data_IF_520875606398
#
_entry.id   IF_520875606398
#
_cell.length_a   1.000
_cell.length_b   1.000
_cell.length_c   1.000
_cell.angle_alpha   90.00
_cell.angle_beta   90.00
_cell.angle_gamma   90.00
#
_symmetry.space_group_name_H-M   'P 1'
#
loop_
_entity.id
_entity.type
_entity.pdbx_description
1 polymer ?
#
# COMPACT_ATOMS: atom_id res chain seq x y z
N UNK A 1 -24.82 -11.17 -10.93
CA UNK A 1 -24.38 -10.81 -9.81
C UNK A 1 -23.35 -9.58 -9.83
N UNK A 2 -23.09 -8.51 -9.19
CA UNK A 2 -22.28 -8.03 -8.94
C UNK A 2 -21.05 -8.48 -8.26
N UNK A 3 -19.91 -8.38 -8.76
CA UNK A 3 -18.72 -8.78 -7.75
C UNK A 3 -17.67 -7.35 -7.80
N UNK A 4 -18.22 -6.36 -8.21
CA UNK A 4 -17.32 -5.04 -8.40
C UNK A 4 -17.14 -4.97 -6.70
N UNK A 5 -15.70 -4.49 -6.40
CA UNK A 5 -14.99 -4.24 -5.51
C UNK A 5 -15.65 -2.70 -4.82
N UNK A 6 -15.86 -2.57 -3.56
CA UNK A 6 -16.17 -1.09 -3.19
C UNK A 6 -15.33 -0.45 -2.44
N UNK A 7 -15.48 1.05 -2.27
CA UNK A 7 -15.15 1.86 -1.83
C UNK A 7 -14.16 1.36 -0.42
N UNK A 8 -14.71 0.76 0.35
CA UNK A 8 -14.92 0.26 2.06
C UNK A 8 -13.60 -1.12 2.00
N UNK A 9 -13.74 -1.99 0.67
CA UNK A 9 -12.80 -2.80 0.45
C UNK A 9 -11.48 -2.41 0.55
N UNK A 10 -11.13 -1.26 0.14
CA UNK A 10 -9.67 -0.88 0.01
C UNK A 10 -9.36 0.01 1.21
N UNK A 11 -10.01 0.09 1.90
CA UNK A 11 -9.63 0.53 3.48
C UNK A 11 -9.08 -0.29 4.41
N UNK A 12 -9.44 -1.48 4.03
CA UNK A 12 -9.03 -3.16 5.07
C UNK A 12 -7.57 -3.09 4.05
N UNK A 13 -7.02 -2.77 3.40
CA UNK A 13 -5.57 -2.43 2.72
C UNK A 13 -4.69 -1.38 3.24
N UNK A 14 -5.47 -0.32 3.83
CA UNK A 14 -4.53 0.53 4.67
C UNK A 14 -4.44 0.18 5.90
N UNK A 15 -5.72 -0.23 6.00
CA UNK A 15 -5.89 -0.54 7.96
C UNK A 15 -4.94 -1.94 8.01
N UNK A 16 -4.70 -2.90 7.40
CA UNK A 16 -3.69 -3.80 7.87
C UNK A 16 -2.48 -3.36 7.44
N UNK A 17 -2.37 -2.45 6.56
CA UNK A 17 -0.44 -1.79 6.67
C UNK A 17 -0.63 -0.79 7.99
N UNK A 18 -1.25 -0.01 8.39
CA UNK A 18 -1.04 0.63 9.62
C UNK A 18 -1.39 -0.74 11.10
N UNK A 19 -2.06 -1.64 11.19
CA UNK A 19 -2.18 -2.66 11.84
C UNK A 19 -0.68 -3.08 11.84
N UNK A 20 0.24 -3.48 11.43
CA UNK A 20 1.16 -4.30 10.74
C UNK A 20 2.53 -2.88 11.16
N UNK A 21 2.47 -1.87 11.39
CA UNK A 21 3.39 -0.96 11.15
C UNK A 21 2.97 -0.89 12.95
N UNK A 22 1.99 -0.07 13.66
CA UNK A 22 1.75 -0.14 15.10
C UNK A 22 2.29 -1.37 15.73
N UNK A 23 2.39 -2.43 15.44
CA UNK A 23 3.35 -3.55 16.25
C UNK A 23 4.58 -2.76 16.89
N UNK A 24 5.36 -2.54 15.72
CA UNK A 24 6.56 -1.48 15.71
C UNK A 24 6.59 -0.19 16.40
N UNK A 25 5.75 0.11 16.57
CA UNK A 25 5.43 1.43 17.20
C UNK A 25 6.18 1.96 18.69
N UNK A 26 7.00 3.18 18.48
CA UNK A 26 8.10 3.57 19.66
C UNK A 26 9.22 2.43 19.73
N UNK A 27 9.87 1.43 19.03
CA UNK A 27 10.79 0.80 19.23
C UNK A 27 11.76 1.37 18.40
N UNK A 28 11.93 2.37 18.03
CA UNK A 28 12.95 2.71 17.12
C UNK A 28 13.77 1.98 15.95
N UNK A 29 12.50 1.19 15.64
CA UNK A 29 13.09 -0.02 14.10
C UNK A 29 12.32 0.83 12.91
N UNK A 30 13.10 1.65 12.47
CA UNK A 30 12.35 2.74 11.46
C UNK A 30 12.00 1.27 10.19
N UNK A 31 12.90 0.70 9.56
CA UNK A 31 13.12 -0.17 8.59
C UNK A 31 12.02 -1.06 8.69
N UNK A 32 12.22 -1.50 10.05
CA UNK A 32 11.07 -3.04 10.64
C UNK A 32 9.75 -2.27 10.62
N UNK A 33 9.40 -1.13 10.74
CA UNK A 33 8.07 -0.91 11.21
C UNK A 33 7.58 -0.44 9.21
N UNK A 34 8.56 0.07 8.81
CA UNK A 34 8.05 -0.03 7.16
C UNK A 34 8.08 -0.94 6.59
N UNK A 35 8.68 -2.41 6.36
CA UNK A 35 8.71 -3.70 5.76
C UNK A 35 7.19 -4.21 6.19
N UNK A 36 7.13 -4.65 7.38
CA UNK A 36 5.79 -4.79 7.95
C UNK A 36 4.50 -4.33 7.43
N UNK A 37 4.73 -2.90 7.34
CA UNK A 37 3.40 -1.89 6.57
C UNK A 37 3.50 -2.74 5.00
N UNK A 38 4.79 -2.45 4.47
CA UNK A 38 4.78 -2.73 2.70
C UNK A 38 4.63 -4.35 2.65
N UNK A 39 4.76 -5.11 3.23
CA UNK A 39 4.92 -6.99 3.03
C UNK A 39 3.28 -6.92 3.34
N UNK A 40 2.52 -6.38 4.27
CA UNK A 40 1.11 -6.30 5.09
C UNK A 40 0.31 -5.93 3.93
N UNK A 41 0.55 -4.61 3.29
CA UNK A 41 0.12 -3.83 2.14
C UNK A 41 -0.48 -4.81 0.97
N UNK A 42 0.70 -5.18 0.37
CA UNK A 42 1.07 -6.09 -0.72
C UNK A 42 -0.01 -7.20 -0.76
N UNK A 43 -0.16 -8.20 0.62
CA UNK A 43 -0.08 -8.97 0.72
C UNK A 43 -1.63 -8.48 0.57
N UNK A 44 -2.63 -7.46 1.18
CA UNK A 44 -3.93 -7.30 1.53
C UNK A 44 -4.72 -6.80 -0.10
N UNK A 45 -3.42 -6.11 -1.06
CA UNK A 45 -3.74 -6.07 -2.60
C UNK A 45 -4.04 -7.19 -3.22
N UNK A 46 -2.79 -8.56 -3.41
CA UNK A 46 -2.65 -8.93 -3.64
C UNK A 46 -4.26 -10.45 -3.51
N UNK A 47 -5.05 -10.19 -2.26
CA UNK A 47 -6.09 -11.00 -2.50
C UNK A 47 -7.24 -10.05 -3.10
N UNK A 48 -7.02 -9.15 -3.42
CA UNK A 48 -8.43 -8.08 -4.05
C UNK A 48 -8.72 -8.81 -5.55
N UNK A 49 -9.99 -8.51 -5.62
CA UNK A 49 -10.58 -9.13 -7.13
C UNK A 49 -10.24 -7.80 -8.16
N UNK A 50 -8.86 -7.44 -8.29
CA UNK A 50 -8.52 -6.15 -9.13
C UNK A 50 -7.15 -7.10 -10.02
N UNK A 51 -7.05 -6.34 -11.50
CA UNK A 51 -6.43 -6.12 -11.87
C UNK A 51 -5.56 -4.47 -12.10
N UNK A 52 -4.79 -4.52 -10.52
CA UNK A 52 -4.07 -3.46 -10.46
C UNK A 52 -2.63 -3.36 -10.67
N UNK A 53 -2.40 -2.33 -11.23
CA UNK A 53 -0.93 -1.95 -11.56
C UNK A 53 -0.20 -0.71 -10.42
N UNK A 54 0.52 -0.32 -9.59
CA UNK A 54 1.24 0.48 -8.49
C UNK A 54 1.55 1.05 -9.99
N UNK A 55 1.24 2.42 -9.89
CA UNK A 55 1.40 3.62 -9.97
C UNK A 55 2.73 4.68 -9.41
N UNK A 56 2.06 5.14 -8.64
CA UNK A 56 2.80 5.41 -7.55
C UNK A 56 3.11 4.93 -6.40
N UNK A 57 4.37 4.19 -6.06
CA UNK A 57 4.56 3.49 -4.98
C UNK A 57 6.03 3.23 -3.85
N UNK A 58 6.98 2.26 -3.62
CA UNK A 58 7.74 2.18 -2.93
C UNK A 58 9.53 2.60 -3.54
N UNK A 59 9.35 2.78 -4.95
CA UNK A 59 10.61 3.43 -5.76
C UNK A 59 10.30 2.47 -7.08
N UNK A 60 11.51 2.43 -7.90
CA UNK A 60 11.52 1.59 -9.05
C UNK A 60 11.62 0.05 -8.83
N UNK A 61 11.54 -0.77 -9.39
CA UNK A 61 11.20 -2.32 -10.03
C UNK A 61 12.90 -2.29 -8.94
N UNK A 62 14.04 -1.66 -9.59
CA UNK A 62 15.49 -2.34 -9.06
C UNK A 62 15.86 -2.02 -7.94
N UNK A 63 15.19 -1.31 -6.66
CA UNK A 63 15.01 -0.34 -5.87
C UNK A 63 14.38 -1.01 -4.49
N UNK A 64 13.31 -1.11 -5.05
CA UNK A 64 12.37 -2.08 -4.66
C UNK A 64 11.65 -3.31 -4.82
N UNK A 65 11.96 -4.22 -3.58
CA UNK A 65 11.19 -5.74 -3.92
C UNK A 65 9.99 -5.87 -3.81
N UNK A 66 8.99 -4.83 -3.24
CA UNK A 66 7.53 -4.98 -3.29
C UNK A 66 7.15 -3.68 -3.71
N UNK A 67 5.82 -3.68 -3.75
CA UNK A 67 4.87 -1.96 -4.02
C UNK A 67 5.88 -1.00 -4.91
N UNK A 68 6.73 -1.80 -5.86
CA UNK A 68 7.47 -1.15 -7.20
C UNK A 68 6.75 -0.66 -7.90
N UNK A 69 7.28 0.76 -8.74
CA UNK A 69 6.41 1.04 -10.28
C UNK A 69 5.81 -0.07 -10.73
N UNK A 70 4.78 -0.23 -11.58
CA UNK A 70 4.78 -1.31 -12.74
C UNK A 70 4.45 -2.71 -11.87
N UNK A 71 4.23 -2.96 -10.38
CA UNK A 71 3.91 -3.96 -10.09
C UNK A 71 2.54 -4.18 -10.37
N UNK A 72 2.57 -5.24 -10.43
CA UNK A 72 0.96 -5.74 -10.67
C UNK A 72 -0.06 -6.68 -9.47
N UNK A 73 -0.37 -6.24 -8.97
CA UNK A 73 -1.31 -7.09 -7.89
C UNK A 73 -2.93 -7.38 -8.27
N UNK A 74 -3.41 -8.37 -7.48
CA UNK A 74 -4.38 -8.67 -7.48
C UNK A 74 -5.06 -10.16 -8.34
N UNK A 75 -6.52 -10.42 -7.75
CA UNK A 75 -6.48 -11.84 -8.39
C UNK A 75 -7.15 -11.93 -9.73
N UNK A 76 -7.10 -10.60 -10.19
CA UNK A 76 -7.92 -10.64 -11.49
C UNK A 76 -9.21 -10.12 -11.49
N UNK A 77 -9.80 -9.26 -12.43
CA UNK A 77 -10.69 -8.31 -12.19
C UNK A 77 -11.21 -7.11 -13.03
N UNK A 78 -11.67 -6.19 -12.42
CA UNK A 78 -11.69 -4.79 -12.77
C UNK A 78 -9.84 -4.31 -12.89
N UNK A 79 -9.66 -3.69 -14.17
CA UNK A 79 -7.81 -2.98 -14.36
C UNK A 79 -8.20 -1.47 -13.73
N UNK A 80 -7.28 -1.12 -12.67
CA UNK A 80 -6.88 -0.27 -12.14
C UNK A 80 -5.73 0.37 -11.67
N UNK A 81 -5.44 1.77 -11.69
CA UNK A 81 -4.52 2.01 -10.97
C UNK A 81 -3.91 2.61 -9.45
N UNK A 82 -2.96 2.04 -8.84
CA UNK A 82 -3.30 2.19 -7.42
C UNK A 82 -1.79 3.08 -7.19
N UNK A 83 -1.63 4.18 -6.55
CA UNK A 83 -0.65 4.64 -5.84
C UNK A 83 -0.80 4.50 -3.98
N UNK A 84 0.57 3.82 -3.59
CA UNK A 84 0.26 3.77 -2.42
C UNK A 84 1.59 4.49 -1.36
N UNK A 85 1.05 4.31 0.02
CA UNK A 85 2.21 4.83 0.71
C UNK A 85 1.60 3.84 1.89
N UNK A 86 2.55 3.09 2.20
CA UNK A 86 2.07 2.12 3.29
C UNK A 86 2.20 2.60 5.07
N UNK A 87 3.14 3.83 4.89
CA UNK A 87 3.61 4.56 6.03
C UNK A 87 3.99 5.83 5.88
N UNK A 88 3.65 6.52 5.70
CA UNK A 88 3.75 8.30 5.73
C UNK A 88 4.06 8.78 6.98
N UNK A 89 5.36 8.96 7.30
CA UNK A 89 5.58 9.07 8.80
C UNK A 89 6.62 8.23 9.36
N UNK A 90 6.91 7.13 8.62
CA UNK A 90 7.92 6.44 9.35
C UNK A 90 8.80 6.62 10.83
N UNK A 91 9.44 7.30 10.69
CA UNK A 91 9.84 8.28 11.81
C UNK A 91 8.97 8.52 13.25
N UNK A 92 7.61 8.65 12.83
CA UNK A 92 6.97 9.26 13.88
C UNK A 92 6.54 7.67 14.47
N UNK A 93 6.33 6.69 13.39
CA UNK A 93 5.86 5.25 14.07
C UNK A 93 6.95 4.88 15.18
N UNK A 94 8.48 4.69 14.44
CA UNK A 94 9.49 4.18 14.92
C UNK A 94 9.66 4.75 16.73
N UNK A 95 9.28 6.51 16.30
CA UNK A 95 9.67 7.65 18.26
C UNK A 95 8.22 7.26 18.62
N UNK A 96 7.12 6.42 18.08
CA UNK A 96 6.05 6.41 19.34
C UNK A 96 5.04 8.23 18.90
N UNK A 97 5.35 8.59 17.98
CA UNK A 97 4.94 10.27 17.89
C UNK A 97 3.25 9.76 17.04
N UNK A 98 2.75 10.57 17.25
CA UNK A 98 1.44 10.40 16.59
C UNK A 98 1.52 11.19 15.28
N UNK A 99 0.41 11.19 14.78
CA UNK A 99 -0.23 11.58 13.00
C UNK A 99 0.92 10.71 11.71
N UNK A 100 1.35 9.57 11.87
CA UNK A 100 1.42 8.73 10.78
C UNK A 100 0.45 8.09 10.51
N UNK A 101 0.38 7.95 8.96
CA UNK A 101 -0.71 7.48 8.65
C UNK A 101 0.15 6.43 7.01
N UNK A 102 -1.39 5.71 6.93
CA UNK A 102 -1.29 4.68 5.84
C UNK A 102 -2.21 5.10 4.82
N UNK A 103 -1.75 5.24 3.28
CA UNK A 103 -2.43 6.11 2.11
C UNK A 103 -2.52 5.41 1.36
N UNK A 104 -3.86 5.09 0.44
CA UNK A 104 -3.94 4.87 -0.70
C UNK A 104 -4.85 5.58 -2.25
N UNK A 105 -4.65 5.38 -2.76
CA UNK A 105 -5.24 5.83 -4.04
C UNK A 105 -5.48 5.12 -4.79
N UNK A 106 -7.15 5.25 -5.55
CA UNK A 106 -7.21 4.22 -6.30
C UNK A 106 -8.00 4.67 -7.53
N UNK A 107 -7.78 4.34 -9.10
CA UNK A 107 -8.41 4.70 -10.11
C UNK A 107 -8.47 4.12 -11.37
N UNK A 108 -9.80 4.21 -12.15
CA UNK A 108 -9.21 3.07 -13.61
C UNK A 108 -7.87 3.24 -13.85
N UNK A 109 -7.53 2.58 -14.67
CA UNK A 109 -6.28 2.40 -15.70
C UNK A 109 -6.17 3.37 -16.70
N UNK A 110 -4.65 3.56 -16.57
CA UNK A 110 -4.64 5.19 -16.90
C UNK A 110 -4.76 6.26 -16.73
N UNK A 111 -5.34 6.58 -15.57
CA UNK A 111 -6.00 7.81 -14.97
C UNK A 111 -5.06 8.53 -13.93
N UNK A 112 -4.32 7.58 -13.27
CA UNK A 112 -3.60 8.03 -12.44
C UNK A 112 -1.96 8.84 -12.91
N UNK A 113 -1.74 9.75 -12.52
CA UNK A 113 -0.47 10.69 -12.47
C UNK A 113 1.23 9.67 -12.73
N UNK A 114 1.51 9.68 -13.67
CA UNK A 114 2.92 8.66 -13.15
C UNK A 114 3.68 10.20 -12.65
N UNK A 115 3.82 9.80 -11.44
CA UNK A 115 4.73 10.86 -10.90
C UNK A 115 6.22 10.33 -10.60
N UNK A 116 7.44 11.54 -10.58
CA UNK A 116 8.45 11.30 -11.27
C UNK A 116 9.44 10.68 -9.78
#
# INVERSE_FOLDING_TARGET
MDHSVHSLDFVRVTESAAMAASRWMGRGQRDAADGAAVERMREALGEMEIAGRIVIGEGERDEAPMLYIGEELGSGGREVDIAVDPVEGTNLVANGLPNAIAVMAISERGSLLHAP
#
